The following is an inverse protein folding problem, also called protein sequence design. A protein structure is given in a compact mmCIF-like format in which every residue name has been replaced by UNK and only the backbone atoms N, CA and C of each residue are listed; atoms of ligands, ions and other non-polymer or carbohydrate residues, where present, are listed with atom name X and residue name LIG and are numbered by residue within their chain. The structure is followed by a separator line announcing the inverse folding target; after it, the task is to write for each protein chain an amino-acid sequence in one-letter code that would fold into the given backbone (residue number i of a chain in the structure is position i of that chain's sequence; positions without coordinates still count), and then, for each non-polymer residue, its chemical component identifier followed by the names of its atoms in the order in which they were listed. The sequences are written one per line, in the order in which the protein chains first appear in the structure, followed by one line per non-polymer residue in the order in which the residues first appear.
data_IF_123246958028
#
_entry.id   IF_123246958028
#
_cell.length_a   1.000
_cell.length_b   1.000
_cell.length_c   1.000
_cell.angle_alpha   90.00
_cell.angle_beta   90.00
_cell.angle_gamma   90.00
#
_symmetry.space_group_name_H-M   'P 1'
#
loop_
_entity.id
_entity.type
_entity.pdbx_description
1 polymer ?
#
# COMPACT_ATOMS: atom_id res chain seq x y z
N UNK A 1 23.20 25.64 46.42
CA UNK A 1 23.53 27.44 46.35
C UNK A 1 22.46 28.04 45.94
N UNK A 2 22.01 29.11 46.62
CA UNK A 2 20.91 30.28 45.39
C UNK A 2 21.67 30.64 44.48
N UNK A 3 21.48 30.32 43.27
CA UNK A 3 21.41 30.43 42.06
C UNK A 3 20.75 32.55 42.29
N UNK A 4 22.13 32.89 41.49
CA UNK A 4 21.51 34.56 41.22
C UNK A 4 21.21 34.51 39.90
N UNK A 5 20.00 34.25 39.95
CA UNK A 5 18.80 34.68 38.94
C UNK A 5 18.42 35.26 38.11
N UNK A 6 18.39 36.15 37.10
CA UNK A 6 17.46 37.40 36.99
C UNK A 6 15.93 37.77 37.06
N UNK A 7 15.76 38.74 36.61
CA UNK A 7 14.33 38.55 36.60
C UNK A 7 13.52 37.76 35.43
N UNK A 8 14.09 38.28 34.47
CA UNK A 8 13.83 37.05 33.52
C UNK A 8 13.17 35.68 33.87
N UNK A 9 14.35 34.97 34.43
CA UNK A 9 14.30 33.82 34.85
C UNK A 9 13.38 33.60 36.02
N UNK A 10 13.03 34.20 36.99
CA UNK A 10 11.97 33.94 38.19
C UNK A 10 10.58 34.15 37.10
N UNK A 11 10.41 35.24 36.24
CA UNK A 11 9.49 35.07 35.13
C UNK A 11 8.63 34.16 34.81
N UNK A 12 9.98 33.29 34.06
CA UNK A 12 9.93 31.80 32.94
C UNK A 12 9.73 30.91 34.10
N UNK A 13 9.61 30.70 35.45
CA UNK A 13 9.57 29.89 36.36
C UNK A 13 7.80 29.77 37.01
N UNK A 14 8.14 31.38 37.02
CA UNK A 14 6.18 31.51 37.23
C UNK A 14 5.07 30.90 36.17
N UNK A 15 5.94 31.08 35.18
CA UNK A 15 4.75 30.74 34.39
C UNK A 15 5.24 29.12 33.71
N UNK A 16 6.23 28.53 33.50
CA UNK A 16 6.10 27.24 33.77
C UNK A 16 4.95 26.46 35.22
N UNK A 17 5.57 27.01 36.12
CA UNK A 17 4.50 26.36 37.46
C UNK A 17 3.34 26.53 37.22
N UNK A 18 2.63 27.96 36.63
CA UNK A 18 1.69 27.97 36.04
C UNK A 18 0.82 27.14 35.32
N UNK A 19 1.68 26.94 33.86
CA UNK A 19 1.37 25.71 33.14
C UNK A 19 0.65 24.62 33.38
N UNK A 20 -0.90 24.44 32.62
CA UNK A 20 -1.49 22.68 32.97
C UNK A 20 -1.76 22.24 31.58
N UNK A 21 -0.84 22.60 30.63
CA UNK A 21 -0.63 21.10 29.39
C UNK A 21 0.51 21.09 29.56
N UNK A 22 0.99 19.92 28.70
CA UNK A 22 2.16 19.28 28.20
C UNK A 22 2.79 20.47 27.39
N UNK A 23 2.49 20.94 26.65
CA UNK A 23 2.88 21.53 25.73
C UNK A 23 3.24 23.62 26.08
N UNK A 24 2.16 23.77 27.16
CA UNK A 24 2.69 24.67 27.62
C UNK A 24 3.79 24.81 28.08
N UNK A 25 3.80 23.18 29.65
CA UNK A 25 5.07 22.86 30.40
C UNK A 25 6.21 22.75 29.54
N UNK A 26 6.50 22.47 27.68
CA UNK A 26 7.44 22.27 27.16
C UNK A 26 8.03 23.51 26.65
N UNK A 27 6.93 24.45 26.39
CA UNK A 27 7.29 25.73 25.91
C UNK A 27 8.09 26.95 27.01
N UNK A 28 7.25 26.68 28.28
CA UNK A 28 7.81 27.29 29.09
C UNK A 28 9.13 26.76 30.15
N UNK A 29 9.00 25.75 29.80
CA UNK A 29 10.74 24.78 30.09
C UNK A 29 11.76 25.24 29.19
N UNK A 30 11.69 25.63 27.84
CA UNK A 30 12.42 26.02 26.99
C UNK A 30 12.41 27.54 27.14
N UNK A 31 11.53 28.47 27.46
CA UNK A 31 12.04 29.88 27.79
C UNK A 31 12.68 29.73 28.96
N UNK A 32 12.58 28.84 30.41
CA UNK A 32 13.26 28.64 31.35
C UNK A 32 15.08 28.38 30.96
N UNK A 33 15.11 27.64 30.18
CA UNK A 33 15.79 27.30 29.94
C UNK A 33 17.25 28.31 29.43
N UNK A 34 16.30 29.31 28.35
CA UNK A 34 17.22 30.23 27.47
C UNK A 34 17.37 31.29 28.41
N UNK A 35 16.42 31.93 29.82
CA UNK A 35 16.45 32.69 30.82
C UNK A 35 17.77 32.07 32.16
N UNK A 36 17.85 31.03 31.93
CA UNK A 36 18.71 30.38 33.11
C UNK A 36 20.16 30.91 32.89
N UNK A 37 20.70 31.33 34.14
CA UNK A 37 22.09 31.85 34.26
C UNK A 37 23.04 30.70 33.43
N UNK A 38 24.40 31.32 32.71
CA UNK A 38 25.04 30.04 32.14
C UNK A 38 26.73 30.50 32.91
N UNK A 39 26.76 30.03 34.19
CA UNK A 39 28.01 30.32 34.77
C UNK A 39 28.44 28.97 35.57
N UNK A 40 29.37 28.58 36.06
CA UNK A 40 30.11 26.96 36.72
C UNK A 40 28.73 26.96 37.82
N UNK A 41 28.61 27.71 38.65
CA UNK A 41 27.40 27.24 39.62
C UNK A 41 26.07 27.02 39.42
N UNK A 42 25.88 27.44 38.16
CA UNK A 42 24.62 26.70 37.65
C UNK A 42 24.52 25.51 36.47
N UNK A 43 25.52 25.15 36.37
CA UNK A 43 25.50 24.08 35.35
C UNK A 43 24.66 22.80 36.00
N UNK A 44 24.63 22.50 37.28
CA UNK A 44 23.44 21.66 37.65
C UNK A 44 22.50 21.38 37.29
N UNK A 45 21.56 23.22 37.52
CA UNK A 45 20.44 23.60 37.51
C UNK A 45 20.05 23.23 35.63
N UNK A 46 20.73 23.46 34.98
CA UNK A 46 20.81 23.62 33.45
C UNK A 46 20.36 21.94 33.38
N UNK A 47 21.50 21.30 33.69
CA UNK A 47 21.53 19.82 33.11
C UNK A 47 20.14 19.39 33.68
N UNK A 48 19.59 19.69 34.99
CA UNK A 48 18.52 19.38 35.78
C UNK A 48 16.89 19.92 34.39
N UNK A 49 17.26 21.12 33.74
CA UNK A 49 16.52 21.23 33.31
C UNK A 49 16.47 20.64 31.80
N UNK A 50 17.40 20.75 31.12
CA UNK A 50 17.46 19.53 30.11
C UNK A 50 16.97 18.47 30.05
N UNK A 51 17.60 17.40 31.22
CA UNK A 51 16.74 16.35 31.34
C UNK A 51 15.74 16.52 31.75
N UNK A 52 14.64 17.34 32.14
CA UNK A 52 13.15 17.34 32.60
C UNK A 52 12.57 17.73 31.07
N UNK A 53 13.06 18.59 30.11
CA UNK A 53 12.63 18.69 28.73
C UNK A 53 12.93 17.84 28.01
N UNK A 54 14.09 16.89 28.04
CA UNK A 54 13.98 15.99 27.28
C UNK A 54 13.09 14.74 27.70
N UNK A 55 12.66 14.29 29.14
CA UNK A 55 11.38 13.81 29.19
C UNK A 55 10.51 14.15 29.06
N UNK A 56 9.56 15.37 29.32
CA UNK A 56 8.89 15.97 28.29
C UNK A 56 8.33 15.63 27.17
N UNK A 57 9.71 15.99 25.98
CA UNK A 57 9.50 15.93 24.60
C UNK A 57 9.16 14.22 24.17
N UNK A 58 10.27 13.39 24.86
CA UNK A 58 9.84 12.15 25.06
C UNK A 58 8.16 11.58 25.53
N UNK A 59 7.95 12.09 27.01
CA UNK A 59 6.41 11.68 27.09
C UNK A 59 5.24 12.62 25.86
N UNK A 60 5.27 13.39 24.88
CA UNK A 60 5.07 14.20 24.26
C UNK A 60 4.79 13.46 23.04
N UNK A 61 5.69 12.62 22.72
CA UNK A 61 6.12 11.62 21.54
C UNK A 61 5.10 10.40 21.89
N UNK A 62 5.08 10.25 23.07
CA UNK A 62 4.52 9.22 23.48
C UNK A 62 2.97 8.91 23.91
N UNK A 63 2.53 10.08 23.80
CA UNK A 63 1.63 10.68 24.12
C UNK A 63 0.51 11.13 22.38
N UNK A 64 1.42 11.28 21.58
CA UNK A 64 0.94 11.86 20.34
C UNK A 64 1.08 10.01 19.58
N UNK A 65 2.06 9.10 19.92
CA UNK A 65 1.67 7.77 19.56
C UNK A 65 0.06 6.60 20.48
N UNK A 66 -0.26 7.66 21.43
CA UNK A 66 -1.46 6.97 22.20
C UNK A 66 -2.70 7.45 22.18
N UNK A 67 -2.61 8.63 21.44
CA UNK A 67 -4.42 9.31 21.03
C UNK A 67 -4.07 9.27 19.56
N UNK A 68 -3.37 9.04 18.52
CA UNK A 68 -3.94 8.73 17.16
C UNK A 68 -3.46 7.08 17.03
N UNK A 69 -4.26 6.02 17.01
CA UNK A 69 -4.12 5.05 16.67
C UNK A 69 -4.09 5.57 15.16
N UNK A 70 -2.57 4.78 14.74
CA UNK A 70 -2.38 4.99 13.12
C UNK A 70 -3.72 4.78 12.51
N UNK A 71 -4.68 5.65 11.41
CA UNK A 71 -5.46 5.11 11.04
C UNK A 71 -4.90 3.84 9.63
N UNK A 72 -5.02 2.40 10.12
CA UNK A 72 -3.98 1.86 9.11
C UNK A 72 -5.18 1.69 8.06
N UNK A 73 -4.23 1.06 6.71
CA UNK A 73 -5.04 1.12 5.54
C UNK A 73 -5.88 0.32 5.60
N UNK A 74 -6.99 -0.07 5.65
CA UNK A 74 -7.84 -0.77 5.69
C UNK A 74 -7.45 -1.96 4.28
N UNK A 75 -7.40 -3.05 4.07
CA UNK A 75 -6.94 -3.81 2.83
C UNK A 75 -8.42 -4.19 2.67
N UNK A 76 -8.69 -3.57 0.69
CA UNK A 76 -9.95 -3.69 0.27
C UNK A 76 -9.60 -4.89 -1.23
N UNK A 77 -10.21 -6.07 -0.74
CA UNK A 77 -9.89 -7.01 -1.65
C UNK A 77 -8.17 -7.33 -1.99
N UNK A 78 -7.51 -7.56 -2.72
CA UNK A 78 -6.66 -8.01 -3.69
C UNK A 78 -5.55 -6.68 -3.53
N UNK A 79 -4.55 -7.05 -2.80
CA UNK A 79 -3.81 -5.49 -2.02
C UNK A 79 -2.23 -6.00 -3.03
N UNK A 80 -1.70 -5.10 -3.90
CA UNK A 80 -0.83 -4.30 -4.17
C UNK A 80 0.44 -3.59 -3.77
N UNK A 81 1.66 -4.12 -2.91
CA UNK A 81 2.47 -2.84 -2.56
C UNK A 81 3.27 -2.15 -3.35
N UNK A 82 3.88 -0.78 -3.64
CA UNK A 82 4.83 -0.62 -4.25
C UNK A 82 5.62 -0.27 -3.24
N UNK A 83 7.09 -1.10 -3.21
CA UNK A 83 8.22 -0.21 -2.51
C UNK A 83 9.46 0.10 -3.38
N UNK A 84 10.32 0.82 -3.07
CA UNK A 84 11.13 1.38 -3.99
C UNK A 84 12.43 2.51 -3.22
N UNK A 85 13.73 2.77 -4.00
CA UNK A 85 13.89 3.91 -3.29
C UNK A 85 13.54 5.35 -3.54
N UNK A 86 14.05 6.46 -3.17
CA UNK A 86 13.43 7.77 -3.53
C UNK A 86 14.03 8.17 -4.90
N UNK A 87 12.73 8.93 -5.90
CA UNK A 87 13.38 8.78 -7.07
C UNK A 87 13.50 7.78 -8.56
N UNK A 88 12.93 6.60 -8.11
CA UNK A 88 12.66 5.44 -8.66
C UNK A 88 11.55 5.51 -9.44
N UNK A 89 10.53 6.22 -9.62
CA UNK A 89 9.47 6.70 -9.95
C UNK A 89 8.11 5.66 -9.56
N UNK A 90 8.08 5.42 -8.42
CA UNK A 90 7.44 5.00 -7.59
C UNK A 90 5.76 5.36 -7.99
N UNK A 91 5.75 6.91 -7.57
CA UNK A 91 4.87 7.74 -7.76
C UNK A 91 4.04 7.54 -9.39
N UNK A 92 4.95 7.35 -10.12
CA UNK A 92 4.58 7.73 -11.61
C UNK A 92 4.32 6.50 -11.75
N UNK A 93 4.39 5.12 -11.52
CA UNK A 93 3.70 3.61 -11.98
C UNK A 93 2.56 3.76 -10.92
N UNK A 94 2.15 3.87 -9.98
CA UNK A 94 1.16 4.58 -9.30
C UNK A 94 -0.04 5.09 -10.09
N UNK A 95 0.55 6.40 -10.73
CA UNK A 95 -0.22 7.02 -11.61
C UNK A 95 -0.71 6.15 -12.79
N UNK A 96 0.14 5.60 -13.46
CA UNK A 96 -0.03 4.66 -14.71
C UNK A 96 -0.89 3.39 -14.35
N UNK A 97 -0.55 2.66 -13.27
CA UNK A 97 -1.47 1.52 -12.86
C UNK A 97 -2.87 1.94 -12.63
N UNK A 98 -3.19 2.91 -11.99
CA UNK A 98 -4.73 3.28 -11.58
C UNK A 98 -4.96 4.38 -12.36
N UNK A 99 -6.31 4.32 -13.15
CA UNK A 99 -6.38 4.82 -14.44
C UNK A 99 -7.15 6.30 -13.50
N UNK A 100 -7.37 5.75 -12.69
CA UNK A 100 -7.89 7.55 -11.78
C UNK A 100 -6.54 8.43 -11.34
N UNK A 101 -6.86 9.71 -10.98
CA UNK A 101 -5.97 10.72 -10.12
C UNK A 101 -6.00 10.04 -9.06
N UNK A 102 -5.08 9.62 -8.50
CA UNK A 102 -4.64 9.08 -6.96
C UNK A 102 -5.69 9.72 -5.78
N UNK A 103 -6.91 9.44 -4.94
CA UNK A 103 -7.29 10.34 -4.23
C UNK A 103 -6.23 11.08 -3.66
N UNK A 104 -5.84 11.97 -3.77
CA UNK A 104 -4.81 12.63 -3.12
C UNK A 104 -5.43 13.24 -2.02
N UNK A 105 -4.89 12.32 -0.63
CA UNK A 105 -5.16 13.50 0.72
C UNK A 105 -4.26 14.91 0.76
N UNK A 106 -4.48 15.83 -0.27
CA UNK A 106 -4.04 17.41 -0.33
C UNK A 106 -2.62 17.41 0.45
N UNK A 107 -2.07 18.00 -1.10
CA UNK A 107 -1.07 18.79 -0.66
C UNK A 107 0.04 18.23 -1.89
N UNK A 108 0.64 19.19 -2.63
CA UNK A 108 1.11 18.68 -3.77
C UNK A 108 2.82 18.64 -3.93
N UNK A 109 3.25 18.46 -2.49
CA UNK A 109 5.04 18.04 -1.98
C UNK A 109 5.26 17.64 -1.15
N UNK A 110 4.66 16.73 -0.74
CA UNK A 110 4.84 15.99 0.33
C UNK A 110 4.57 14.50 0.59
N UNK A 111 4.72 13.76 0.82
CA UNK A 111 4.48 12.02 0.52
C UNK A 111 4.77 12.34 2.42
N UNK A 112 3.79 12.60 2.94
CA UNK A 112 3.29 12.40 4.59
C UNK A 112 3.00 11.01 5.29
N UNK A 113 2.55 10.46 4.13
CA UNK A 113 1.46 8.72 4.43
C UNK A 113 1.64 8.35 3.25
N UNK A 114 1.29 6.92 3.30
CA UNK A 114 0.89 6.22 2.04
C UNK A 114 0.08 6.42 1.09
N UNK A 115 0.23 6.48 -0.37
CA UNK A 115 -0.77 6.91 -1.29
C UNK A 115 -1.60 6.01 -1.78
N UNK A 116 -2.68 5.87 -2.18
CA UNK A 116 -3.75 4.38 -2.22
C UNK A 116 -4.19 4.92 -3.62
N UNK A 117 -4.19 4.06 -4.74
CA UNK A 117 -5.38 3.89 -6.13
C UNK A 117 -5.88 2.74 -6.24
N UNK A 118 -6.65 2.61 -7.36
CA UNK A 118 -7.00 1.11 -7.53
C UNK A 118 -6.97 1.12 -8.96
N UNK A 119 -6.11 -0.21 -9.33
CA UNK A 119 -6.09 -0.63 -10.41
C UNK A 119 -7.18 -1.22 -11.03
N UNK A 120 -8.30 -0.95 -12.34
CA UNK A 120 -8.58 -1.99 -12.72
C UNK A 120 -8.26 -2.47 -14.07
N UNK A 121 -8.47 -4.04 -14.08
CA UNK A 121 -7.91 -4.37 -15.26
C UNK A 121 -8.72 -5.52 -15.73
N UNK A 122 -9.13 -5.51 -17.15
CA UNK A 122 -10.40 -6.43 -17.35
C UNK A 122 -12.04 -6.74 -16.85
N UNK A 123 -11.80 -5.78 -15.72
CA UNK A 123 -13.21 -5.81 -15.21
C UNK A 123 -12.35 -5.96 -13.10
N UNK A 124 -11.74 -6.11 -13.19
CA UNK A 124 -10.99 -6.60 -11.76
C UNK A 124 -10.69 -5.36 -11.28
N UNK A 125 -10.78 -5.24 -9.86
CA UNK A 125 -10.08 -4.15 -9.05
C UNK A 125 -9.02 -4.67 -8.05
N UNK A 126 -8.05 -3.90 -8.13
CA UNK A 126 -7.09 -3.79 -7.22
C UNK A 126 -6.53 -3.07 -6.42
N UNK A 127 -6.34 -2.88 -4.98
CA UNK A 127 -5.58 -2.05 -4.17
C UNK A 127 -4.38 -1.70 -4.30
N UNK A 128 -4.12 -0.28 -5.16
CA UNK A 128 -2.45 -0.42 -5.07
C UNK A 128 -1.87 0.86 -4.11
N UNK A 129 -1.01 0.41 -3.05
CA UNK A 129 -0.41 0.91 -2.12
C UNK A 129 0.92 1.47 -1.97
N UNK A 130 0.96 2.79 -2.57
CA UNK A 130 2.10 3.24 -2.40
C UNK A 130 2.75 4.07 -1.49
N UNK A 131 4.12 2.70 -0.43
CA UNK A 131 4.97 3.06 0.57
C UNK A 131 5.62 4.36 0.29
N UNK A 132 5.80 5.14 1.66
CA UNK A 132 7.09 6.00 1.53
C UNK A 132 8.33 5.04 1.16
N UNK A 133 9.77 5.68 0.70
CA UNK A 133 10.66 5.63 0.49
C UNK A 133 11.43 4.28 1.61
N UNK A 134 11.90 2.81 1.26
CA UNK A 134 12.25 2.08 2.17
C UNK A 134 12.99 2.75 3.43
N UNK A 135 13.99 3.52 2.83
CA UNK A 135 14.68 4.30 3.79
C UNK A 135 14.27 4.98 4.86
N UNK A 136 13.42 5.52 4.55
CA UNK A 136 12.79 7.04 5.26
C UNK A 136 12.17 6.39 6.61
N UNK A 137 11.84 7.48 7.67
CA UNK A 137 11.52 6.98 9.25
C UNK A 137 9.66 6.48 8.82
N UNK A 138 9.30 6.94 8.03
CA UNK A 138 7.74 6.95 7.22
C UNK A 138 7.57 5.78 6.97
N UNK A 139 8.55 4.76 6.46
CA UNK A 139 8.12 3.45 6.26
C UNK A 139 7.51 2.84 7.07
N UNK A 140 6.72 2.41 6.72
CA UNK A 140 5.54 1.38 7.56
C UNK A 140 5.71 0.04 7.08
N UNK A 141 6.93 -0.84 7.90
CA UNK A 141 6.72 -2.47 7.60
C UNK A 141 5.52 -2.90 7.50
N UNK A 142 4.53 -2.35 8.80
CA UNK A 142 3.33 -3.15 8.94
C UNK A 142 2.27 -3.49 7.68
N UNK A 143 1.96 -2.83 6.48
CA UNK A 143 1.39 -3.34 5.65
C UNK A 143 2.03 -4.20 4.36
N UNK A 144 3.45 -4.25 4.93
CA UNK A 144 3.89 -5.18 3.78
C UNK A 144 3.35 -6.83 4.57
N UNK A 145 2.98 -6.89 5.11
CA UNK A 145 2.20 -8.29 6.13
C UNK A 145 1.27 -8.25 5.21
N UNK A 146 0.28 -7.67 5.08
CA UNK A 146 -0.83 -7.91 4.47
C UNK A 146 -1.17 -8.00 3.00
N UNK A 147 0.01 -7.37 2.46
CA UNK A 147 0.41 -7.26 0.62
C UNK A 147 0.11 -8.59 0.18
N UNK A 148 -1.20 -8.79 -0.48
CA UNK A 148 -0.76 -10.02 -1.98
C UNK A 148 0.11 -10.18 -2.60
N UNK A 149 0.30 -8.78 -3.06
CA UNK A 149 1.93 -9.13 -4.25
C UNK A 149 2.50 -7.39 -4.07
N UNK A 150 3.86 -7.56 -4.01
CA UNK A 150 4.98 -6.56 -3.70
C UNK A 150 5.34 -6.08 -5.21
N UNK A 151 5.40 -5.07 -6.05
CA UNK A 151 6.48 -4.38 -6.45
C UNK A 151 7.28 -3.82 -6.01
N UNK A 152 8.85 -3.95 -6.58
CA UNK A 152 9.95 -4.03 -6.01
C UNK A 152 10.03 -2.88 -7.35
N UNK A 153 10.45 -1.85 -6.83
CA UNK A 153 10.64 -0.87 -8.26
C UNK A 153 12.13 0.19 -8.05
N UNK A 154 12.62 -0.26 -8.69
CA UNK A 154 14.41 0.13 -9.13
C UNK A 154 14.64 0.48 -10.05
N UNK A 155 15.88 1.09 -10.46
CA UNK A 155 16.48 1.63 -11.68
C UNK A 155 17.82 1.20 -11.84
N UNK A 156 18.19 0.30 -11.21
CA UNK A 156 19.83 -0.37 -10.68
C UNK A 156 19.58 -1.79 -10.11
N UNK A 157 20.49 -2.43 -10.91
CA UNK A 157 19.59 -4.40 -10.37
C UNK A 157 20.48 -4.37 -9.36
N UNK A 158 21.75 -3.63 -8.70
CA UNK A 158 22.80 -3.50 -7.85
C UNK A 158 21.78 -2.93 -6.44
N UNK A 159 20.60 -2.35 -6.72
CA UNK A 159 19.78 -1.83 -5.51
C UNK A 159 19.16 -3.15 -4.77
N UNK A 160 18.95 -4.00 -5.63
CA UNK A 160 18.23 -5.43 -5.11
C UNK A 160 18.53 -5.81 -3.61
N UNK A 161 19.84 -5.54 -3.27
CA UNK A 161 20.44 -5.91 -1.96
C UNK A 161 19.82 -5.36 -0.61
N UNK A 162 19.44 -3.76 -1.45
CA UNK A 162 18.96 -2.85 -0.38
C UNK A 162 17.39 -3.61 0.01
N UNK A 163 16.74 -4.19 -0.44
CA UNK A 163 15.35 -4.64 -0.41
C UNK A 163 15.38 -6.08 0.23
N UNK A 164 16.84 -6.48 0.37
CA UNK A 164 16.48 -8.11 1.02
C UNK A 164 15.72 -7.74 2.17
N UNK A 165 15.92 -7.32 3.06
CA UNK A 165 15.46 -6.70 4.86
C UNK A 165 14.05 -6.53 4.84
N UNK A 166 13.77 -6.02 3.91
CA UNK A 166 12.23 -5.56 3.25
C UNK A 166 11.23 -6.88 2.61
N UNK A 167 12.35 -7.36 1.90
CA UNK A 167 11.43 -8.33 0.91
C UNK A 167 11.06 -9.26 2.39
N UNK A 168 11.86 -10.13 3.05
CA UNK A 168 11.99 -11.14 3.90
C UNK A 168 10.95 -10.58 5.13
N UNK A 169 10.21 -9.50 5.27
CA UNK A 169 8.95 -9.67 5.51
C UNK A 169 7.64 -9.60 4.97
N UNK A 170 7.68 -9.34 3.70
CA UNK A 170 6.72 -9.57 2.74
C UNK A 170 6.13 -10.96 2.66
N UNK A 171 5.08 -10.98 2.97
CA UNK A 171 4.39 -12.71 2.56
C UNK A 171 3.87 -13.37 1.40
N UNK A 172 3.34 -11.78 0.30
CA UNK A 172 2.74 -11.95 -0.95
C UNK A 172 4.14 -12.38 -1.83
N UNK A 173 3.79 -12.80 -3.04
CA UNK A 173 5.02 -12.46 -4.15
C UNK A 173 5.29 -11.28 -4.77
N UNK A 174 6.40 -11.70 -5.60
CA UNK A 174 7.24 -10.41 -5.65
C UNK A 174 7.34 -10.39 -7.32
N UNK A 175 7.32 -9.02 -7.05
CA UNK A 175 7.68 -8.65 -8.67
C UNK A 175 8.86 -7.15 -9.44
N UNK A 176 10.37 -7.76 -9.47
CA UNK A 176 11.31 -6.75 -9.91
C UNK A 176 10.59 -5.91 -10.90
N UNK A 177 10.06 -4.60 -11.00
CA UNK A 177 10.15 -3.49 -11.90
C UNK A 177 11.54 -2.68 -12.00
N UNK A 178 11.96 -2.97 -13.42
CA UNK A 178 13.29 -2.43 -13.52
C UNK A 178 12.73 -0.61 -14.48
N UNK A 179 12.40 0.31 -13.85
CA UNK A 179 12.11 1.52 -14.58
C UNK A 179 13.04 2.72 -14.95
N UNK A 180 12.77 3.46 -15.86
CA UNK A 180 13.33 4.37 -16.72
C UNK A 180 14.20 3.90 -17.23
N UNK A 181 13.96 2.70 -18.51
CA UNK A 181 14.26 1.71 -19.52
C UNK A 181 14.51 2.56 -20.26
N UNK A 182 13.68 3.55 -20.89
CA UNK A 182 14.09 4.62 -21.67
C UNK A 182 15.35 5.71 -22.02
N UNK A 183 15.99 5.54 -20.84
CA UNK A 183 17.17 6.20 -20.84
C UNK A 183 18.32 5.15 -20.77
N UNK A 184 17.89 3.94 -21.32
CA UNK A 184 18.68 2.70 -21.97
C UNK A 184 18.94 3.03 -23.37
N UNK A 185 19.88 2.38 -23.81
CA UNK A 185 20.51 1.82 -25.18
C UNK A 185 20.05 0.72 -25.39
N UNK A 186 19.50 0.54 -26.23
CA UNK A 186 19.52 -0.95 -27.05
C UNK A 186 20.53 -2.41 -26.73
N UNK A 187 21.52 -2.01 -26.32
CA UNK A 187 22.50 -2.85 -25.79
C UNK A 187 22.72 -3.13 -24.19
N UNK A 188 22.54 -1.91 -23.33
CA UNK A 188 22.68 -1.88 -22.11
C UNK A 188 20.98 -2.50 -21.87
N UNK A 189 19.97 -2.22 -22.27
CA UNK A 189 18.89 -3.44 -22.32
C UNK A 189 19.00 -4.39 -22.10
N UNK A 190 19.50 -5.36 -23.10
CA UNK A 190 19.99 -6.66 -23.94
C UNK A 190 20.60 -6.74 -22.46
N UNK A 191 21.59 -6.25 -21.96
CA UNK A 191 22.56 -6.83 -21.29
C UNK A 191 22.35 -6.96 -19.90
N UNK A 192 20.92 -5.71 -19.69
CA UNK A 192 20.00 -5.98 -18.84
C UNK A 192 19.24 -7.30 -18.25
N UNK A 193 18.07 -7.24 -19.33
CA UNK A 193 17.68 -8.86 -19.55
C UNK A 193 18.16 -9.53 -19.12
N UNK A 194 19.21 -10.04 -20.05
CA UNK A 194 20.35 -11.60 -19.93
C UNK A 194 20.95 -11.61 -18.20
N UNK A 195 21.02 -11.01 -17.31
CA UNK A 195 21.68 -10.64 -16.48
C UNK A 195 20.48 -11.02 -15.16
N UNK A 196 19.45 -10.22 -15.32
CA UNK A 196 17.83 -10.81 -14.79
C UNK A 196 17.61 -12.19 -14.93
N UNK A 197 17.39 -12.25 -16.23
CA UNK A 197 17.16 -14.20 -16.45
C UNK A 197 17.97 -14.73 -15.72
N UNK A 198 19.63 -14.19 -16.04
CA UNK A 198 20.71 -15.76 -15.06
C UNK A 198 20.51 -15.72 -13.66
N UNK A 199 19.52 -15.05 -13.36
CA UNK A 199 19.58 -14.82 -12.01
C UNK A 199 17.86 -15.70 -11.51
N UNK A 200 17.65 -16.15 -12.67
CA UNK A 200 16.29 -16.59 -12.45
C UNK A 200 15.12 -15.34 -11.56
N UNK A 201 15.03 -14.52 -11.49
CA UNK A 201 14.41 -13.41 -10.85
C UNK A 201 13.24 -13.18 -12.15
N UNK A 202 12.05 -13.45 -11.18
CA UNK A 202 10.66 -12.46 -12.07
C UNK A 202 10.87 -11.06 -11.57
N UNK A 203 10.64 -10.64 -13.29
CA UNK A 203 11.01 -9.41 -13.49
C UNK A 203 9.89 -8.59 -14.77
N UNK A 204 9.86 -7.20 -14.69
CA UNK A 204 9.04 -6.59 -15.91
C UNK A 204 10.59 -5.04 -16.15
N UNK A 205 10.52 -4.84 -17.03
CA UNK A 205 11.52 -3.88 -18.01
C UNK A 205 10.26 -2.87 -18.05
N UNK A 206 10.45 -1.39 -17.72
CA UNK A 206 9.63 -0.39 -17.40
C UNK A 206 9.81 0.99 -17.41
N UNK A 207 8.91 1.84 -18.32
CA UNK A 207 9.06 2.96 -18.67
C UNK A 207 8.24 3.81 -17.77
N UNK A 208 8.05 4.68 -17.16
CA UNK A 208 7.10 4.68 -15.99
C UNK A 208 6.88 6.33 -17.43
N UNK A 209 7.85 7.10 -17.82
CA UNK A 209 7.48 7.80 -19.03
C UNK A 209 6.70 8.03 -20.54
N UNK A 210 7.00 6.73 -20.69
CA UNK A 210 6.55 6.16 -22.13
C UNK A 210 5.30 5.27 -22.21
N UNK A 211 5.11 4.53 -20.91
CA UNK A 211 4.02 3.47 -20.46
C UNK A 211 4.47 2.43 -20.89
N UNK A 212 5.48 1.68 -21.38
CA UNK A 212 5.68 0.82 -21.44
C UNK A 212 6.48 -0.19 -20.55
N UNK A 213 5.43 -1.18 -21.00
CA UNK A 213 5.85 -2.26 -19.70
C UNK A 213 4.71 -2.06 -18.55
N UNK A 214 3.94 -1.31 -18.62
CA UNK A 214 2.64 -1.16 -17.64
C UNK A 214 1.91 -2.08 -17.87
N UNK A 215 1.36 -2.25 -19.24
CA UNK A 215 0.66 -3.54 -19.29
C UNK A 215 1.16 -4.98 -19.01
N UNK A 216 2.41 -5.16 -19.14
CA UNK A 216 2.61 -6.30 -18.21
C UNK A 216 2.71 -6.84 -16.95
N UNK A 217 2.83 -5.29 -16.33
CA UNK A 217 2.90 -5.10 -15.02
C UNK A 217 1.56 -5.37 -14.53
N UNK A 218 0.21 -5.21 -15.30
CA UNK A 218 -1.12 -4.97 -15.18
C UNK A 218 -1.62 -6.90 -15.08
N UNK A 219 -1.00 -6.97 -16.30
CA UNK A 219 -0.99 -8.95 -16.07
C UNK A 219 -0.71 -9.78 -14.93
N UNK A 220 0.63 -9.78 -14.97
CA UNK A 220 1.44 -10.26 -13.71
C UNK A 220 0.56 -10.09 -12.77
N UNK A 221 0.09 -8.75 -12.01
CA UNK A 221 -0.66 -8.61 -10.85
C UNK A 221 -2.02 -9.73 -11.21
N UNK A 222 -2.59 -9.55 -12.20
CA UNK A 222 -4.26 -10.03 -12.43
C UNK A 222 -3.85 -11.80 -12.10
N UNK A 223 -2.79 -12.25 -13.06
CA UNK A 223 -2.09 -14.19 -12.67
C UNK A 223 -1.99 -14.11 -11.32
N UNK A 224 -1.80 -13.29 -10.45
CA UNK A 224 -1.32 -13.65 -8.96
C UNK A 224 -2.44 -14.01 -8.09
N UNK A 225 -3.76 -13.08 -8.60
CA UNK A 225 -5.20 -12.76 -8.25
C UNK A 225 -5.19 -14.58 -7.76
N UNK A 226 -5.20 -15.30 -9.23
CA UNK A 226 -5.74 -16.45 -9.60
C UNK A 226 -7.39 -16.85 -8.88
N UNK A 227 -7.72 -15.78 -9.87
CA UNK A 227 -9.55 -15.86 -9.99
C UNK A 227 -9.81 -16.16 -11.19
N UNK A 228 -11.08 -16.03 -11.12
CA UNK A 228 -11.90 -16.59 -12.47
C UNK A 228 -13.05 -15.48 -12.65
N UNK A 229 -13.32 -15.19 -13.94
CA UNK A 229 -14.64 -14.05 -14.14
C UNK A 229 -15.33 -14.43 -15.01
N UNK A 230 -16.69 -14.35 -14.35
CA UNK A 230 -17.76 -15.33 -14.53
C UNK A 230 -18.78 -14.07 -14.78
N UNK A 231 -19.52 -14.31 -16.04
CA UNK A 231 -20.61 -13.43 -16.29
C UNK A 231 -22.01 -13.87 -16.29
N UNK A 232 -23.04 -12.85 -15.77
CA UNK A 232 -24.45 -13.81 -15.38
C UNK A 232 -25.20 -12.71 -16.60
N UNK A 233 -26.18 -13.77 -16.74
CA UNK A 233 -27.17 -13.38 -18.04
C UNK A 233 -28.34 -13.86 -17.45
N UNK A 234 -29.56 -12.86 -17.80
CA UNK A 234 -31.00 -13.25 -17.61
C UNK A 234 -30.97 -14.07 -18.92
N UNK A 235 -32.35 -14.71 -18.53
CA UNK A 235 -33.02 -15.40 -19.31
C UNK A 235 -33.34 -14.65 -21.20
N UNK A 236 -32.78 -14.87 -22.34
CA UNK A 236 -33.12 -14.22 -23.36
C UNK A 236 -32.35 -12.74 -23.94
N UNK A 237 -31.63 -12.69 -22.55
CA UNK A 237 -30.77 -11.21 -22.60
C UNK A 237 -29.85 -11.44 -23.02
N UNK A 238 -28.74 -10.76 -23.26
CA UNK A 238 -27.16 -10.39 -23.20
C UNK A 238 -26.36 -10.14 -21.97
N UNK A 239 -25.08 -11.07 -21.68
CA UNK A 239 -24.19 -11.10 -20.15
C UNK A 239 -24.36 -9.86 -20.03
N UNK A 240 -24.23 -9.88 -18.56
CA UNK A 240 -23.68 -8.51 -17.96
C UNK A 240 -22.17 -7.82 -18.63
N UNK A 241 -22.37 -6.88 -18.61
CA UNK A 241 -20.81 -6.08 -19.19
C UNK A 241 -19.77 -6.57 -17.79
N UNK A 242 -20.25 -6.38 -16.89
CA UNK A 242 -19.22 -6.91 -15.43
C UNK A 242 -19.30 -8.44 -14.74
N UNK A 243 -18.44 -8.19 -14.67
CA UNK A 243 -18.29 -10.31 -14.10
C UNK A 243 -18.29 -9.92 -12.59
N UNK A 244 -18.96 -11.30 -12.34
CA UNK A 244 -18.23 -11.84 -10.82
C UNK A 244 -17.06 -12.58 -10.81
N UNK A 245 -16.27 -11.66 -9.73
CA UNK A 245 -14.76 -12.21 -9.58
C UNK A 245 -15.14 -13.81 -8.67
N UNK A 246 -14.10 -14.38 -8.57
CA UNK A 246 -14.55 -15.48 -7.98
C UNK A 246 -13.05 -15.93 -7.65
N UNK A 247 -12.33 -16.60 -6.60
CA UNK A 247 -11.21 -17.63 -6.46
C UNK A 247 -11.38 -18.94 -7.98
N UNK A 248 -10.21 -19.54 -8.41
CA UNK A 248 -10.19 -20.10 -8.97
C UNK A 248 -10.54 -21.56 -8.47
N UNK A 249 -11.17 -22.27 -9.20
CA UNK A 249 -12.11 -23.60 -8.74
C UNK A 249 -12.74 -23.50 -8.33
N UNK A 250 -13.45 -22.15 -8.50
CA UNK A 250 -14.84 -21.65 -7.68
C UNK A 250 -16.41 -22.71 -8.38
N UNK A 251 -17.12 -22.58 -7.49
CA UNK A 251 -18.27 -23.35 -8.36
C UNK A 251 -19.49 -22.93 -8.90
N UNK A 252 -20.41 -23.25 -9.91
CA UNK A 252 -21.59 -22.44 -9.75
C UNK A 252 -22.19 -22.24 -8.74
N UNK A 253 -22.14 -22.63 -7.46
CA UNK A 253 -22.63 -22.76 -5.73
C UNK A 253 -22.13 -21.38 -5.30
N UNK A 254 -20.71 -21.45 -5.98
CA UNK A 254 -19.90 -19.97 -5.47
C UNK A 254 -20.54 -18.58 -6.16
N UNK A 255 -21.08 -18.39 -7.17
CA UNK A 255 -21.12 -17.92 -7.98
C UNK A 255 -22.58 -17.07 -8.15
N UNK A 256 -22.80 -18.19 -7.25
CA UNK A 256 -24.75 -17.96 -7.18
C UNK A 256 -24.85 -16.94 -5.65
N UNK A 257 -23.84 -17.50 -4.80
CA UNK A 257 -23.56 -16.90 -3.20
C UNK A 257 -23.58 -15.65 -3.19
N UNK A 258 -22.78 -15.57 -4.34
CA UNK A 258 -21.95 -14.07 -4.37
C UNK A 258 -22.54 -12.85 -5.24
N UNK A 259 -24.03 -13.18 -5.68
CA UNK A 259 -25.14 -12.34 -5.95
C UNK A 259 -25.58 -12.10 -4.74
N UNK A 260 -26.65 -13.06 -4.08
CA UNK A 260 -26.90 -12.50 -2.75
C UNK A 260 -27.17 -13.83 -1.91
N UNK A 261 -26.94 -13.64 -0.71
CA UNK A 261 -27.02 -14.79 0.29
C UNK A 261 -28.39 -15.64 0.16
N UNK A 262 -28.26 -16.82 -0.04
CA UNK A 262 -29.57 -18.04 -0.19
C UNK A 262 -30.09 -17.99 -1.59
N UNK A 263 -28.92 -17.03 -2.74
CA UNK A 263 -29.51 -17.26 -3.93
C UNK A 263 -29.49 -19.24 -4.22
N UNK A 264 -28.78 -19.60 -4.29
CA UNK A 264 -28.65 -20.52 -4.41
C UNK A 264 -29.93 -21.83 -4.16
N UNK A 265 -30.64 -21.60 -3.31
CA UNK A 265 -31.78 -22.17 -2.51
C UNK A 265 -33.04 -21.85 -3.65
N UNK A 266 -32.94 -20.85 -4.21
CA UNK A 266 -33.79 -20.00 -5.10
C UNK A 266 -33.88 -20.85 -7.20
N UNK A 267 -32.73 -21.34 -7.23
CA UNK A 267 -31.95 -22.18 -8.58
C UNK A 267 -33.22 -23.03 -9.00
N UNK A 268 -33.53 -23.48 -9.88
CA UNK A 268 -34.01 -24.59 -10.20
C UNK A 268 -33.56 -25.38 -11.50
N UNK A 269 -32.26 -24.31 -12.66
CA UNK A 269 -31.58 -24.88 -13.52
C UNK A 269 -30.58 -23.67 -13.50
N UNK A 270 -29.40 -24.42 -14.27
CA UNK A 270 -28.31 -23.00 -14.19
C UNK A 270 -27.65 -23.53 -16.06
N UNK A 271 -28.11 -22.96 -16.34
CA UNK A 271 -27.35 -23.41 -18.00
C UNK A 271 -25.78 -22.38 -17.86
N UNK A 272 -24.96 -22.89 -18.60
CA UNK A 272 -23.64 -22.25 -18.61
C UNK A 272 -23.16 -22.45 -20.13
N UNK A 273 -22.41 -21.08 -20.62
CA UNK A 273 -22.28 -21.23 -21.96
C UNK A 273 -20.76 -20.42 -21.27
N UNK A 274 -19.36 -21.29 -21.74
CA UNK A 274 -18.14 -21.03 -21.61
C UNK A 274 -17.08 -22.30 -21.41
N UNK A 275 -15.75 -21.61 -21.23
CA UNK A 275 -15.17 -22.82 -21.46
C UNK A 275 -14.75 -24.01 -20.26
N UNK A 276 -15.69 -24.19 -19.22
CA UNK A 276 -16.01 -25.20 -18.95
C UNK A 276 -17.10 -26.47 -18.90
N UNK A 277 -18.08 -25.57 -20.03
CA UNK A 277 -18.89 -26.37 -20.72
C UNK A 277 -18.78 -27.22 -21.54
N UNK A 278 -19.00 -28.34 -22.54
CA UNK A 278 -19.05 -29.52 -23.71
C UNK A 278 -19.88 -28.85 -24.68
N UNK A 279 -20.72 -27.83 -24.43
CA UNK A 279 -21.50 -27.21 -25.62
C UNK A 279 -21.96 -26.27 -25.03
N UNK A 280 -22.89 -25.00 -25.94
CA UNK A 280 -23.37 -23.93 -25.37
C UNK A 280 -24.62 -23.86 -24.86
N UNK A 281 -24.99 -23.63 -23.77
CA UNK A 281 -26.10 -23.27 -22.99
C UNK A 281 -26.23 -24.96 -22.45
N UNK A 282 -25.14 -25.77 -22.27
CA UNK A 282 -25.09 -27.02 -21.29
C UNK A 282 -25.97 -26.71 -19.49
N UNK A 283 -26.60 -27.69 -19.37
CA UNK A 283 -27.52 -27.32 -17.92
C UNK A 283 -26.58 -28.21 -16.98
N UNK A 284 -25.80 -27.58 -16.25
CA UNK A 284 -25.26 -27.77 -15.05
C UNK A 284 -24.77 -28.04 -13.66
N UNK A 285 -24.99 -28.11 -13.07
CA UNK A 285 -25.35 -28.34 -10.92
C UNK A 285 -24.43 -27.74 -10.39
N UNK A 286 -25.00 -26.96 -9.32
CA UNK A 286 -24.64 -26.22 -8.29
C UNK A 286 -22.99 -26.03 -7.91
N UNK A 287 -22.42 -27.67 -8.18
CA UNK A 287 -20.82 -28.43 -7.50
C UNK A 287 -20.11 -27.95 -9.01
N UNK A 288 -20.56 -27.64 -10.10
CA UNK A 288 -20.08 -27.67 -11.73
C UNK A 288 -19.20 -26.72 -11.16
N UNK A 289 -17.79 -27.06 -11.66
CA UNK A 289 -16.56 -26.09 -11.31
C UNK A 289 -16.53 -25.29 -12.62
N UNK A 290 -16.18 -24.25 -12.65
CA UNK A 290 -15.94 -22.82 -13.43
C UNK A 290 -14.76 -22.76 -13.60
N UNK A 291 -14.48 -22.14 -15.34
CA UNK A 291 -13.45 -21.46 -15.40
C UNK A 291 -13.81 -20.01 -15.90
N UNK A 292 -12.71 -19.19 -15.95
CA UNK A 292 -12.70 -17.97 -16.00
C UNK A 292 -13.17 -17.07 -17.60
N UNK A 293 -14.25 -16.22 -17.62
CA UNK A 293 -14.90 -16.07 -18.75
C UNK A 293 -16.20 -17.24 -19.01
N UNK A 294 -16.65 -18.06 -18.25
CA UNK A 294 -17.55 -18.56 -18.24
C UNK A 294 -19.28 -17.65 -17.94
N UNK A 295 -20.34 -18.11 -19.06
CA UNK A 295 -21.38 -17.62 -18.59
C UNK A 295 -22.63 -17.86 -18.09
N UNK A 296 -23.08 -18.04 -16.53
CA UNK A 296 -23.87 -18.67 -16.19
C UNK A 296 -25.57 -17.74 -16.33
N UNK A 297 -26.57 -18.85 -17.18
CA UNK A 297 -27.91 -18.21 -16.90
C UNK A 297 -28.65 -18.94 -15.83
N UNK A 298 -29.09 -18.54 -14.95
CA UNK A 298 -29.83 -19.04 -13.37
C UNK A 298 -31.30 -18.44 -13.95
N UNK A 299 -32.46 -19.59 -13.80
CA UNK A 299 -33.81 -19.88 -13.82
C UNK A 299 -34.05 -19.89 -11.97
N UNK A 300 -35.06 -18.99 -11.44
CA UNK A 300 -35.25 -19.15 -10.67
C UNK A 300 -36.90 -19.93 -10.67
N UNK A 301 -37.36 -20.18 -9.36
CA UNK A 301 -38.60 -20.56 -9.07
C UNK A 301 -39.53 -19.20 -8.81
#
# INVERSE_FOLDING_TARGET
MPINAGYEYFNAEKKYLAAQTLEEKISCLRELIRAAPKHKSSENLLSELKTRLKKFLEKSEKNASVGKGKKGIRKEGFQVILVGLTNSGKSSILAKLTNASPITSSSPFTTKGPNIGALNYEGVYAQIVDLPPVLSKEFDNSLLHTANFVLVILEKVEDISSFESVLDRSLGKRLLVINKTDLLDNYSLRKLESNLKSKRLDFVLVSALTGEGIVKIKQKIFEAMNIIRIFTKEPGKIPSAQPIVLPAESTVFDAAETIYKGFSIKITETRLTGPSGKFINQRVGLRHVLKDRDVLEFKTR
#
